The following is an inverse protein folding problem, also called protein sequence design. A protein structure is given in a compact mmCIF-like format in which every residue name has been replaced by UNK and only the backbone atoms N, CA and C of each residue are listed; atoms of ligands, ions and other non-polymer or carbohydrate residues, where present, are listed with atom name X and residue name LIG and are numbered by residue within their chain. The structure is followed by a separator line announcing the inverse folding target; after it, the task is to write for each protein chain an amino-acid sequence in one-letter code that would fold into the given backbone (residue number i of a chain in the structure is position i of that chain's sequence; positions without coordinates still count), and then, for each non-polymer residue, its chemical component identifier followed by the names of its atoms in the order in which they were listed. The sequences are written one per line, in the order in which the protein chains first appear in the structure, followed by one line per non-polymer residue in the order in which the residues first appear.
data_IF_320426170200
#
_entry.id   IF_320426170200
#
_cell.length_a   1.000
_cell.length_b   1.000
_cell.length_c   1.000
_cell.angle_alpha   90.00
_cell.angle_beta   90.00
_cell.angle_gamma   90.00
#
_symmetry.space_group_name_H-M   'P 1'
#
loop_
_entity.id
_entity.type
_entity.pdbx_description
1 polymer ?
#
# COMPACT_ATOMS: atom_id res chain seq x y z
N UNK A 1 30.66 -58.92 -14.90
CA UNK A 1 29.00 -57.82 -14.29
C UNK A 1 28.83 -57.17 -13.46
N UNK A 2 29.52 -56.87 -12.24
CA UNK A 2 29.14 -56.35 -11.26
C UNK A 2 29.30 -54.66 -11.11
N UNK A 3 30.43 -54.21 -12.03
CA UNK A 3 31.00 -53.05 -12.11
C UNK A 3 29.91 -52.16 -12.55
N UNK A 4 29.77 -52.48 -13.68
CA UNK A 4 28.61 -51.58 -14.37
C UNK A 4 27.39 -51.69 -13.89
N UNK A 5 26.58 -52.68 -12.92
CA UNK A 5 25.52 -51.89 -12.22
C UNK A 5 25.59 -50.86 -11.19
N UNK A 6 26.85 -51.04 -10.44
CA UNK A 6 27.42 -50.41 -9.59
C UNK A 6 27.43 -48.81 -9.64
N UNK A 7 27.99 -48.90 -11.15
CA UNK A 7 27.99 -47.25 -11.93
C UNK A 7 26.85 -46.81 -12.38
N UNK A 8 25.55 -47.56 -12.71
CA UNK A 8 24.94 -47.06 -13.16
C UNK A 8 24.27 -46.66 -11.73
N UNK A 9 24.14 -47.70 -10.74
CA UNK A 9 23.18 -47.26 -9.18
C UNK A 9 23.84 -45.71 -9.29
N UNK A 10 25.22 -45.51 -8.81
CA UNK A 10 25.85 -44.14 -8.63
C UNK A 10 25.35 -43.45 -9.52
N UNK A 11 25.31 -43.21 -10.67
CA UNK A 11 24.96 -42.53 -12.09
C UNK A 11 23.37 -41.69 -11.35
N UNK A 12 22.56 -43.01 -11.09
CA UNK A 12 21.20 -42.68 -10.89
C UNK A 12 20.92 -41.83 -9.45
N UNK A 13 21.71 -42.05 -8.52
CA UNK A 13 21.30 -41.44 -7.26
C UNK A 13 21.96 -40.16 -7.24
N UNK A 14 23.01 -39.77 -8.25
CA UNK A 14 23.74 -38.65 -8.18
C UNK A 14 22.71 -37.74 -9.25
N UNK A 15 21.83 -38.05 -9.92
CA UNK A 15 21.25 -37.37 -11.16
C UNK A 15 19.73 -37.27 -10.32
N UNK A 16 19.53 -38.17 -9.03
CA UNK A 16 17.98 -37.62 -8.15
C UNK A 16 18.74 -36.90 -7.01
N UNK A 17 20.32 -36.49 -6.53
CA UNK A 17 20.47 -36.29 -6.10
C UNK A 17 20.18 -34.33 -6.44
N UNK A 18 20.91 -33.94 -7.89
CA UNK A 18 21.31 -33.14 -9.03
C UNK A 18 19.29 -32.41 -9.06
N UNK A 19 18.09 -33.07 -8.71
CA UNK A 19 17.04 -32.37 -9.03
C UNK A 19 16.68 -32.16 -7.58
N UNK A 20 16.94 -32.47 -6.50
CA UNK A 20 16.71 -32.02 -4.85
C UNK A 20 16.79 -31.03 -5.02
N UNK A 21 17.97 -30.34 -5.44
CA UNK A 21 18.64 -28.75 -5.11
C UNK A 21 18.53 -28.11 -6.14
N UNK A 22 17.39 -28.20 -7.12
CA UNK A 22 16.90 -27.18 -8.54
C UNK A 22 16.12 -26.63 -7.97
N UNK A 23 15.48 -26.90 -7.09
CA UNK A 23 13.70 -26.14 -6.37
C UNK A 23 14.08 -25.22 -5.28
N UNK A 24 15.03 -24.76 -5.37
CA UNK A 24 15.60 -23.20 -4.04
C UNK A 24 15.44 -22.57 -5.47
N UNK A 25 13.76 -21.92 -5.78
CA UNK A 25 13.83 -21.10 -6.79
C UNK A 25 13.54 -19.93 -6.09
N UNK A 26 14.15 -18.23 -6.33
CA UNK A 26 13.69 -17.32 -5.92
C UNK A 26 12.82 -16.95 -4.62
N UNK A 27 13.94 -16.90 -3.25
CA UNK A 27 13.12 -15.98 -2.24
C UNK A 27 14.41 -14.64 -2.05
N UNK A 28 13.89 -14.26 -2.97
CA UNK A 28 14.45 -12.78 -2.87
C UNK A 28 13.82 -12.38 -1.56
N UNK A 29 14.71 -11.68 -0.43
CA UNK A 29 14.52 -11.46 0.59
C UNK A 29 14.27 -9.71 0.54
N UNK A 30 12.94 -9.94 0.52
CA UNK A 30 12.00 -8.71 0.58
C UNK A 30 11.67 -9.12 2.04
N UNK A 31 12.66 -8.05 3.35
CA UNK A 31 12.03 -8.09 4.41
C UNK A 31 11.25 -6.89 4.46
N UNK A 32 9.90 -7.41 4.31
CA UNK A 32 8.86 -6.79 4.34
C UNK A 32 8.42 -7.12 5.88
N UNK A 33 8.68 -6.68 6.66
CA UNK A 33 8.49 -7.51 8.26
C UNK A 33 6.65 -6.69 7.89
N UNK A 34 5.63 -7.67 7.17
CA UNK A 34 4.29 -7.55 7.13
C UNK A 34 3.23 -7.64 8.64
N UNK A 35 4.07 -7.13 9.27
CA UNK A 35 2.42 -6.70 10.13
C UNK A 35 1.39 -5.98 9.34
N UNK A 36 0.45 -6.13 10.12
CA UNK A 36 -0.59 -5.40 9.20
C UNK A 36 -0.56 -3.48 9.96
N UNK A 37 0.99 -3.05 9.34
CA UNK A 37 1.22 -1.62 9.83
C UNK A 37 0.34 -0.67 8.87
N UNK A 38 -0.82 -0.44 9.33
CA UNK A 38 -1.50 0.89 8.53
C UNK A 38 -0.49 2.03 8.09
N UNK A 39 0.22 2.08 7.05
CA UNK A 39 0.77 3.50 6.34
C UNK A 39 0.14 4.62 6.75
N UNK A 40 1.15 5.52 7.20
CA UNK A 40 0.93 6.76 8.18
C UNK A 40 1.73 8.12 7.69
N UNK A 41 1.04 9.11 7.37
CA UNK A 41 1.94 10.05 7.30
C UNK A 41 1.36 10.93 8.14
N UNK A 42 2.47 12.11 8.16
CA UNK A 42 2.44 13.37 9.19
C UNK A 42 2.05 12.84 10.55
N UNK A 43 1.41 13.82 10.90
CA UNK A 43 0.85 13.81 12.69
C UNK A 43 -0.34 12.65 12.46
N UNK A 44 -0.75 12.35 13.87
CA UNK A 44 -1.60 11.24 14.06
C UNK A 44 -3.18 12.14 13.80
N UNK A 45 -4.29 11.70 13.25
CA UNK A 45 -5.18 11.80 13.42
C UNK A 45 -6.18 12.30 14.79
N UNK A 46 -6.70 13.34 15.03
CA UNK A 46 -7.33 13.78 16.17
C UNK A 46 -9.00 13.96 16.45
N UNK A 47 -9.23 13.83 14.97
CA UNK A 47 -10.89 14.07 14.99
C UNK A 47 -11.25 12.52 15.00
N UNK A 48 -12.52 12.56 15.48
CA UNK A 48 -13.79 11.28 15.49
C UNK A 48 -14.42 11.14 14.22
N UNK A 49 -15.17 11.81 14.41
CA UNK A 49 -16.12 12.03 13.75
C UNK A 49 -15.83 12.20 12.00
N UNK A 50 -16.35 11.39 11.14
CA UNK A 50 -16.46 11.50 9.61
C UNK A 50 -17.30 12.45 9.17
N UNK A 51 -16.90 13.90 8.08
CA UNK A 51 -17.67 14.78 7.67
C UNK A 51 -17.66 14.01 6.05
N UNK A 52 -18.80 14.33 5.79
CA UNK A 52 -19.25 14.06 4.16
C UNK A 52 -18.91 15.13 3.21
N UNK A 53 -18.48 14.36 1.96
CA UNK A 53 -18.22 16.14 1.04
C UNK A 53 -19.37 16.41 0.72
N UNK A 54 -20.83 15.70 0.83
CA UNK A 54 -21.62 16.66 1.01
C UNK A 54 -21.90 17.74 1.72
N UNK A 55 -21.97 17.30 3.40
CA UNK A 55 -22.09 18.49 3.84
C UNK A 55 -21.08 19.53 3.72
N UNK A 56 -19.31 19.16 3.45
CA UNK A 56 -18.57 20.35 3.31
C UNK A 56 -19.35 21.59 2.05
N UNK A 57 -20.40 20.71 1.07
CA UNK A 57 -20.48 22.06 -0.03
C UNK A 57 -21.78 22.03 0.40
N UNK A 58 -22.88 21.28 1.41
CA UNK A 58 -24.12 22.29 1.64
C UNK A 58 -23.74 23.44 2.50
N UNK A 59 -23.10 23.05 3.47
CA UNK A 59 -22.88 24.01 4.40
C UNK A 59 -21.48 24.68 4.73
N UNK A 60 -20.49 25.20 3.49
CA UNK A 60 -19.36 25.48 3.97
C UNK A 60 -18.41 26.17 4.66
N UNK A 61 -19.41 27.39 5.12
CA UNK A 61 -19.13 28.37 6.47
C UNK A 61 -18.90 27.93 7.86
N UNK A 62 -19.19 26.15 8.19
CA UNK A 62 -19.32 25.51 9.36
C UNK A 62 -18.32 24.95 8.98
N UNK A 63 -17.41 24.55 8.27
CA UNK A 63 -16.02 24.21 7.90
C UNK A 63 -14.84 24.81 7.54
N UNK A 64 -15.15 26.19 7.17
CA UNK A 64 -13.76 26.91 6.95
C UNK A 64 -13.32 26.98 8.63
N UNK A 65 -11.99 26.89 8.01
CA UNK A 65 -10.99 26.88 9.29
C UNK A 65 -11.36 25.89 10.45
N UNK A 66 -11.65 24.90 10.37
CA UNK A 66 -11.99 23.82 11.10
C UNK A 66 -10.96 22.71 10.81
N UNK A 67 -10.18 21.77 12.26
CA UNK A 67 -9.94 20.40 11.29
C UNK A 67 -11.67 19.69 11.37
N UNK A 68 -11.42 18.82 10.76
CA UNK A 68 -12.11 17.80 10.17
C UNK A 68 -11.54 16.46 9.44
N UNK A 69 -12.07 15.48 10.04
CA UNK A 69 -11.89 14.11 8.92
C UNK A 69 -12.27 13.58 8.22
N UNK A 70 -11.82 13.44 6.93
CA UNK A 70 -12.66 13.33 5.83
C UNK A 70 -12.25 11.29 5.80
N UNK A 71 -13.01 10.40 5.11
CA UNK A 71 -12.75 9.46 4.67
C UNK A 71 -13.28 8.83 3.24
N UNK A 72 -12.31 8.60 2.16
CA UNK A 72 -12.75 8.42 1.22
C UNK A 72 -11.27 7.53 0.22
N UNK A 73 -11.78 7.64 -1.35
CA UNK A 73 -10.74 6.84 -1.79
C UNK A 73 -9.89 8.04 -2.58
N UNK A 74 -8.58 7.77 -2.91
CA UNK A 74 -7.98 8.64 -3.84
C UNK A 74 -8.40 8.55 -5.31
N UNK A 75 -8.55 9.27 -6.22
CA UNK A 75 -9.26 9.18 -7.25
C UNK A 75 -8.30 9.66 -8.73
N UNK A 76 -7.44 10.36 -7.80
CA UNK A 76 -6.64 11.49 -8.42
C UNK A 76 -5.30 11.86 -7.91
N UNK A 77 -4.50 11.86 -8.05
CA UNK A 77 -3.50 12.54 -7.70
C UNK A 77 -2.53 13.29 -8.30
N UNK A 78 -1.41 14.30 -7.47
CA UNK A 78 0.13 14.81 -8.46
C UNK A 78 0.93 13.68 -8.18
N UNK A 79 1.69 13.87 -9.15
CA UNK A 79 2.90 12.67 -9.46
C UNK A 79 4.04 13.14 -8.42
N UNK A 80 3.73 14.35 -8.10
CA UNK A 80 4.50 14.53 -7.02
C UNK A 80 4.36 14.52 -5.65
N UNK A 81 2.86 13.89 -5.27
CA UNK A 81 2.17 13.59 -4.33
C UNK A 81 2.07 15.16 -2.98
N UNK A 82 2.11 15.90 -4.22
CA UNK A 82 1.44 17.03 -2.91
C UNK A 82 -0.03 17.38 -2.53
N UNK A 83 -0.78 17.09 -3.78
CA UNK A 83 -2.57 16.98 -3.52
C UNK A 83 -2.83 16.04 -4.16
N UNK A 84 -4.08 15.68 -4.08
CA UNK A 84 -5.05 14.67 -4.24
C UNK A 84 -6.51 14.90 -4.35
N UNK A 85 -7.68 14.26 -4.96
CA UNK A 85 -8.93 14.40 -5.02
C UNK A 85 -9.23 13.03 -4.27
N UNK A 86 -9.94 13.15 -3.41
CA UNK A 86 -10.79 12.51 -2.18
C UNK A 86 -12.10 12.09 -2.50
N UNK A 87 -12.63 10.93 -2.66
CA UNK A 87 -14.17 10.62 -3.48
C UNK A 87 -14.72 9.74 -2.12
N UNK A 88 -15.75 10.22 -1.47
CA UNK A 88 -16.55 9.55 -0.92
C UNK A 88 -18.06 8.62 -1.53
N UNK A 89 -18.65 8.68 -0.57
CA UNK A 89 -19.65 7.91 -1.26
C UNK A 89 -20.53 9.41 -2.04
N UNK A 90 -21.01 10.50 -1.53
CA UNK A 90 -21.52 11.93 -1.48
C UNK A 90 -20.84 12.57 -2.58
N UNK A 91 -19.72 12.53 -3.01
CA UNK A 91 -18.71 13.08 -3.87
C UNK A 91 -17.30 13.57 -4.15
N UNK A 92 -16.81 14.30 -4.76
CA UNK A 92 -14.81 14.31 -4.91
C UNK A 92 -14.83 15.82 -4.06
N UNK A 93 -13.82 15.50 -3.46
CA UNK A 93 -13.20 16.85 -3.05
C UNK A 93 -11.87 16.89 -3.26
N UNK A 94 -11.27 18.19 -3.62
CA UNK A 94 -9.97 18.64 -3.56
C UNK A 94 -9.01 18.81 -2.38
N UNK A 95 -8.27 18.04 -2.08
CA UNK A 95 -7.02 18.07 -0.88
C UNK A 95 -5.69 18.34 -1.29
N UNK A 96 -5.18 19.66 -0.62
CA UNK A 96 -3.99 20.57 -1.14
C UNK A 96 -3.11 19.86 0.45
N UNK A 97 -2.23 19.14 0.09
CA UNK A 97 -0.98 18.65 1.64
C UNK A 97 0.14 19.44 1.66
N UNK A 98 0.40 20.14 0.37
CA UNK A 98 1.61 20.94 -0.04
C UNK A 98 1.88 22.37 1.14
N UNK A 99 0.76 22.94 1.82
CA UNK A 99 1.37 23.67 2.94
C UNK A 99 1.71 23.14 4.17
N UNK A 100 1.11 21.36 4.45
CA UNK A 100 2.07 20.53 5.66
C UNK A 100 3.50 20.51 5.10
N UNK A 101 4.22 20.68 4.18
CA UNK A 101 5.17 20.10 3.74
C UNK A 101 4.97 18.77 3.52
N UNK A 102 4.36 18.30 3.17
CA UNK A 102 4.05 16.79 3.69
C UNK A 102 4.13 16.41 1.68
N UNK A 103 4.83 15.02 1.56
CA UNK A 103 4.26 14.66 0.20
C UNK A 103 3.91 12.85 0.37
N UNK A 104 3.00 12.37 -0.74
CA UNK A 104 2.70 10.42 -0.36
C UNK A 104 3.38 10.18 -1.70
N UNK A 105 3.78 8.99 -1.46
CA UNK A 105 3.95 7.90 -2.87
C UNK A 105 2.31 8.15 -3.58
N UNK A 106 2.78 7.39 -4.67
CA UNK A 106 1.50 7.06 -5.60
C UNK A 106 0.52 6.44 -4.59
N UNK A 107 -0.62 6.59 -4.54
CA UNK A 107 -2.06 6.06 -3.43
C UNK A 107 -3.04 5.71 -4.60
N UNK A 108 -3.40 6.36 -5.87
CA UNK A 108 -4.67 6.17 -6.64
C UNK A 108 -5.23 4.98 -6.35
N UNK A 109 -6.26 4.81 -5.92
CA UNK A 109 -7.22 3.33 -5.67
C UNK A 109 -7.20 3.14 -4.30
N UNK A 110 -6.20 3.94 -3.16
CA UNK A 110 -6.64 3.16 -2.12
C UNK A 110 -7.25 4.49 -1.12
N UNK A 111 -8.17 3.66 -0.60
CA UNK A 111 -8.74 3.94 0.69
C UNK A 111 -8.16 4.86 1.57
N UNK A 112 -8.51 5.82 2.25
CA UNK A 112 -7.45 6.82 3.60
C UNK A 112 -8.64 7.71 4.40
N UNK A 113 -7.60 7.71 5.63
CA UNK A 113 -8.50 8.59 6.25
C UNK A 113 -7.08 9.76 6.22
N UNK A 114 -7.93 11.22 6.36
CA UNK A 114 -6.71 12.14 6.07
C UNK A 114 -7.95 13.51 7.11
N UNK A 115 -6.87 14.34 7.67
CA UNK A 115 -7.06 15.49 8.42
C UNK A 115 -6.67 16.81 7.97
#
# INVERSE_FOLDING_TARGET
MRKTKKIRLIAALLIILSVILGVSGCSGNSSGNSSNKSERYGVDITEKEVTSVKDIYTNPNEYLNQTIRLEGKIVRECGSGCWFFLEDETGTIFVDINPSGLSIPPKVGKKVVVE
#
